data_IF_378261891623
#
_entry.id   IF_378261891623
#
_cell.length_a   1.000
_cell.length_b   1.000
_cell.length_c   1.000
_cell.angle_alpha   90.00
_cell.angle_beta   90.00
_cell.angle_gamma   90.00
#
_symmetry.space_group_name_H-M   'P 1'
#
loop_
_entity.id
_entity.type
_entity.pdbx_description
1 polymer ?
#
# COMPACT_ATOMS: atom_id res chain seq x y z
N UNK A 1 -11.50 -0.20 13.51
CA UNK A 1 -10.10 0.76 13.65
C UNK A 1 -10.51 1.54 12.23
N UNK A 2 -10.59 2.87 12.47
CA UNK A 2 -10.81 3.65 11.56
C UNK A 2 -9.11 4.22 11.06
N UNK A 3 -8.34 3.28 10.18
CA UNK A 3 -7.07 3.78 9.51
C UNK A 3 -7.65 4.90 8.35
N UNK A 4 -6.82 6.09 8.94
CA UNK A 4 -7.41 7.42 8.15
C UNK A 4 -6.05 7.37 7.06
N UNK A 5 -6.72 7.64 6.08
CA UNK A 5 -5.78 7.99 4.06
C UNK A 5 -4.49 8.61 5.17
N UNK A 6 -4.15 9.28 6.22
CA UNK A 6 -2.59 9.95 6.22
C UNK A 6 -2.05 9.21 6.85
N UNK A 7 -2.23 8.01 7.55
CA UNK A 7 -1.75 7.02 7.86
C UNK A 7 -1.11 5.95 6.78
N UNK A 8 -2.23 5.35 5.66
CA UNK A 8 -1.54 5.02 4.67
C UNK A 8 -0.87 6.08 3.45
N UNK A 9 -0.61 6.47 4.21
CA UNK A 9 0.29 7.82 3.21
C UNK A 9 1.70 7.94 4.21
N UNK A 10 1.76 7.85 5.29
CA UNK A 10 2.96 7.48 6.21
C UNK A 10 3.32 6.05 5.41
N UNK A 11 2.15 5.12 6.19
CA UNK A 11 3.29 3.63 5.38
C UNK A 11 3.47 3.92 3.96
N UNK A 12 3.22 4.36 3.05
CA UNK A 12 3.72 4.55 1.99
C UNK A 12 5.01 4.82 2.11
N UNK A 13 5.32 5.79 2.42
CA UNK A 13 6.44 6.18 3.06
C UNK A 13 7.74 5.08 2.97
N UNK A 14 7.78 3.90 3.58
CA UNK A 14 8.40 3.42 3.98
C UNK A 14 8.77 2.26 2.61
N UNK A 15 7.76 2.08 1.59
CA UNK A 15 7.85 1.19 0.47
C UNK A 15 8.65 1.67 -0.54
N UNK A 16 9.39 1.05 -1.37
CA UNK A 16 10.31 0.94 -2.69
C UNK A 16 9.45 1.91 -3.48
N UNK A 17 10.66 2.60 -4.26
CA UNK A 17 10.19 4.05 -5.06
C UNK A 17 8.76 3.36 -6.62
N UNK A 18 8.79 2.52 -6.77
CA UNK A 18 7.83 1.48 -7.48
C UNK A 18 6.73 1.10 -7.12
N UNK A 19 6.85 0.76 -5.77
CA UNK A 19 5.64 0.59 -4.70
C UNK A 19 4.49 1.98 -4.17
N UNK A 20 5.50 2.50 -4.44
CA UNK A 20 4.57 4.26 -3.98
C UNK A 20 3.81 4.73 -5.56
N UNK A 21 4.62 4.28 -6.55
CA UNK A 21 4.28 4.97 -7.29
C UNK A 21 3.25 4.37 -7.60
N UNK A 22 2.57 2.45 -7.87
CA UNK A 22 1.29 1.93 -7.58
C UNK A 22 0.54 2.64 -6.81
N UNK A 23 0.89 2.55 -5.65
CA UNK A 23 -0.13 2.96 -4.57
C UNK A 23 -0.37 4.12 -4.99
N UNK A 24 0.13 4.93 -5.37
CA UNK A 24 -0.52 6.52 -5.92
C UNK A 24 -1.23 6.44 -6.79
N UNK A 25 -0.90 5.44 -8.13
CA UNK A 25 -1.94 5.11 -9.06
C UNK A 25 -3.35 4.74 -8.85
N UNK A 26 -3.13 3.82 -8.11
CA UNK A 26 -4.33 3.55 -7.28
C UNK A 26 -5.77 4.07 -6.61
N UNK A 27 -4.73 4.99 -5.51
CA UNK A 27 -5.56 5.72 -5.47
C UNK A 27 -6.15 6.92 -6.55
N UNK A 28 -5.32 7.15 -7.12
CA UNK A 28 -5.88 8.77 -8.08
C UNK A 28 -7.16 7.68 -9.34
N UNK A 29 -6.82 6.41 -9.47
CA UNK A 29 -7.81 5.51 -10.33
C UNK A 29 -9.23 5.13 -9.66
N UNK A 30 -8.67 5.13 -8.37
CA UNK A 30 -10.22 4.95 -7.60
C UNK A 30 -10.85 6.50 -7.40
N UNK A 31 -10.35 7.54 -7.30
CA UNK A 31 -10.73 8.48 -7.26
C UNK A 31 -11.21 9.14 -8.55
N UNK A 32 -10.81 8.86 -9.37
CA UNK A 32 -11.54 9.32 -10.72
C UNK A 32 -12.83 8.02 -10.91
N UNK A 33 -12.78 6.80 -10.45
CA UNK A 33 -14.02 6.16 -10.30
C UNK A 33 -14.77 6.37 -9.54
N UNK A 34 -14.91 7.58 -8.79
CA UNK A 34 -15.72 8.13 -7.62
C UNK A 34 -15.85 7.35 -6.52
N UNK A 35 -14.68 6.47 -6.09
CA UNK A 35 -14.86 5.34 -5.29
C UNK A 35 -15.10 6.09 -3.95
N UNK A 36 -15.47 5.94 -2.77
CA UNK A 36 -15.84 6.38 -1.29
C UNK A 36 -14.92 6.22 -0.52
N UNK A 37 -14.33 7.15 -0.07
CA UNK A 37 -13.26 7.23 0.88
C UNK A 37 -13.00 6.47 1.30
N UNK A 38 -13.59 5.47 2.20
CA UNK A 38 -13.40 4.08 2.78
C UNK A 38 -13.23 3.03 1.41
N UNK A 39 -13.45 3.09 0.67
CA UNK A 39 -13.04 2.12 -0.46
C UNK A 39 -11.83 2.20 -0.61
N UNK A 40 -11.07 3.55 -1.13
CA UNK A 40 -10.06 3.84 -1.25
C UNK A 40 -9.17 3.24 -0.05
N UNK A 41 -9.18 3.71 1.23
CA UNK A 41 -8.61 3.20 2.54
C UNK A 41 -8.54 1.61 2.22
N UNK A 42 -9.53 1.09 2.16
CA UNK A 42 -9.38 -0.25 2.55
C UNK A 42 -8.65 -1.09 1.53
N UNK A 43 -8.72 -0.58 0.33
CA UNK A 43 -7.86 -0.96 -1.31
C UNK A 43 -6.36 -0.33 -0.78
N UNK A 44 -5.96 0.64 -0.26
CA UNK A 44 -4.82 1.06 -0.02
C UNK A 44 -3.71 0.50 1.13
N UNK A 45 -4.99 -0.16 1.65
CA UNK A 45 -4.60 -0.70 3.22
C UNK A 45 -4.44 -2.22 2.51
N UNK A 46 -5.09 -2.84 2.24
CA UNK A 46 -4.56 -4.72 1.00
C UNK A 46 -3.57 -4.22 0.41
N UNK A 47 -3.16 -3.45 -0.29
CA UNK A 47 -1.55 -3.35 -1.21
C UNK A 47 -0.66 -3.34 -0.49
N UNK A 48 -1.02 -2.56 0.96
CA UNK A 48 0.38 -2.48 1.66
C UNK A 48 0.51 -3.21 1.77
N UNK A 49 -0.63 -4.35 2.64
CA UNK A 49 0.10 -5.95 3.24
C UNK A 49 0.54 -6.41 2.20
N UNK A 50 0.19 -6.39 1.10
CA UNK A 50 0.39 -7.46 -0.02
C UNK A 50 2.25 -7.22 -0.24
N UNK A 51 2.36 -5.34 -0.49
CA UNK A 51 3.29 -5.71 -0.94
C UNK A 51 4.79 -5.88 1.00
N UNK A 52 4.01 -5.62 1.85
CA UNK A 52 4.99 -5.97 2.95
C UNK A 52 5.24 -7.66 3.20
N UNK A 53 3.96 -8.22 2.95
CA UNK A 53 3.56 -9.84 3.08
C UNK A 53 5.14 -10.46 1.79
N UNK A 54 4.93 -9.56 0.97
CA UNK A 54 6.23 -10.01 -0.67
C UNK A 54 7.51 -9.62 0.12
N UNK A 55 7.96 -8.42 0.93
CA UNK A 55 8.96 -8.36 1.60
C UNK A 55 9.39 -8.63 1.95
N UNK A 56 8.67 -9.16 3.34
CA UNK A 56 9.18 -10.40 4.29
C UNK A 56 9.52 -12.36 3.56
N UNK A 57 8.67 -12.36 2.63
CA UNK A 57 9.27 -13.50 1.56
C UNK A 57 10.40 -13.32 0.86
N UNK A 58 11.07 -12.41 1.16
CA UNK A 58 12.92 -12.28 0.18
C UNK A 58 14.37 -12.13 1.21
N UNK A 59 13.74 -12.82 2.44
CA UNK A 59 14.69 -13.26 3.02
C UNK A 59 15.12 -14.71 4.02
N UNK A 60 15.20 -15.56 2.65
CA UNK A 60 15.60 -16.64 2.54
C UNK A 60 16.77 -16.91 1.57
N UNK A 61 18.01 -16.11 1.91
CA UNK A 61 19.74 -16.78 1.56
C UNK A 61 20.08 -15.99 2.37
N UNK A 62 20.93 -16.19 3.47
CA UNK A 62 21.56 -17.69 3.22
C UNK A 62 21.57 -18.38 4.43
N UNK A 63 21.48 -19.95 4.56
CA UNK A 63 22.13 -21.12 5.56
C UNK A 63 24.02 -20.42 5.26
N UNK A 64 24.82 -20.33 6.03
CA UNK A 64 25.53 -20.95 7.05
C UNK A 64 26.11 -20.46 7.97
#
# INVERSE_FOLDING_TARGET
>A
MSTSLSALEAAARYLSQADKDRFFRIKREMEAAGASKKSIEDRLHAFIWEVIESDDDDEDVEEE
#
